data_IF_783853578228
#
_entry.id   IF_783853578228
#
_cell.length_a   1.000
_cell.length_b   1.000
_cell.length_c   1.000
_cell.angle_alpha   90.00
_cell.angle_beta   90.00
_cell.angle_gamma   90.00
#
_symmetry.space_group_name_H-M   'P 1'
#
loop_
_entity.id
_entity.type
_entity.pdbx_description
1 polymer ?
#
# COMPACT_ATOMS: atom_id res chain seq x y z
N UNK A 1 8.09 11.56 -13.14
CA UNK A 1 8.77 11.56 -11.70
C UNK A 1 9.57 10.17 -12.34
N UNK A 2 10.78 10.61 -12.28
CA UNK A 2 11.85 8.93 -12.07
C UNK A 2 11.92 8.46 -11.48
N UNK A 3 11.34 6.78 -11.08
CA UNK A 3 11.15 6.02 -9.78
C UNK A 3 12.00 5.81 -9.17
N UNK A 4 13.40 5.96 -9.16
CA UNK A 4 14.55 6.39 -7.99
C UNK A 4 14.27 7.64 -7.27
N UNK A 5 13.81 8.34 -7.90
CA UNK A 5 13.39 10.03 -7.13
C UNK A 5 12.00 9.45 -5.86
N UNK A 6 11.52 9.10 -6.67
CA UNK A 6 10.01 8.27 -5.21
C UNK A 6 10.81 7.37 -4.55
N UNK A 7 11.92 6.52 -4.36
CA UNK A 7 12.27 5.82 -3.49
C UNK A 7 13.42 6.26 -2.69
N UNK A 8 14.19 7.58 -3.01
CA UNK A 8 14.85 8.57 -2.31
C UNK A 8 14.31 9.11 -1.42
N UNK A 9 13.57 9.78 -1.56
CA UNK A 9 12.28 10.19 -0.89
C UNK A 9 11.49 9.94 0.42
N UNK A 10 10.93 8.44 -0.25
CA UNK A 10 10.90 7.83 0.65
C UNK A 10 11.45 7.10 1.88
N UNK A 11 12.95 6.49 1.28
CA UNK A 11 14.00 6.24 2.35
C UNK A 11 14.34 7.04 3.45
N UNK A 12 14.39 8.34 2.70
CA UNK A 12 14.47 9.33 3.35
C UNK A 12 12.98 10.01 4.93
N UNK A 13 12.36 9.83 4.37
CA UNK A 13 11.04 9.72 5.46
C UNK A 13 11.28 8.69 6.08
N UNK A 14 11.59 7.69 5.64
CA UNK A 14 11.36 6.14 6.52
C UNK A 14 12.78 6.25 7.82
N UNK A 15 13.81 7.30 6.95
CA UNK A 15 14.99 7.09 7.68
C UNK A 15 14.91 8.34 9.17
N UNK A 16 14.47 9.25 8.37
CA UNK A 16 13.97 10.29 9.12
C UNK A 16 12.98 10.56 10.42
N UNK A 17 12.40 10.16 10.55
CA UNK A 17 11.27 9.55 11.16
C UNK A 17 11.02 8.82 11.60
N UNK A 18 11.78 6.95 11.73
CA UNK A 18 12.47 6.18 11.93
C UNK A 18 10.88 5.08 12.25
N UNK A 19 10.74 5.26 11.04
CA UNK A 19 8.85 4.98 10.60
C UNK A 19 8.84 3.57 10.38
N UNK A 20 10.09 2.97 10.22
CA UNK A 20 10.51 1.61 9.55
C UNK A 20 11.27 0.81 10.67
N UNK A 21 11.17 -0.28 11.46
CA UNK A 21 11.31 -0.91 12.33
C UNK A 21 11.87 -2.66 11.96
N UNK A 22 12.54 -3.25 12.57
CA UNK A 22 12.84 -5.21 11.73
C UNK A 22 12.13 -5.64 11.92
N UNK A 23 10.95 -6.47 11.54
CA UNK A 23 10.12 -7.31 11.35
C UNK A 23 9.13 -6.72 11.65
N UNK A 24 8.79 -5.66 11.48
CA UNK A 24 7.61 -4.86 11.38
C UNK A 24 6.28 -5.29 9.99
N UNK A 25 5.26 -5.57 10.32
CA UNK A 25 4.67 -5.91 9.25
C UNK A 25 3.58 -4.73 9.17
N UNK A 26 3.23 -4.04 7.43
CA UNK A 26 3.19 -2.90 7.18
C UNK A 26 1.99 -2.60 6.68
N UNK A 27 0.82 -2.39 6.65
CA UNK A 27 -0.81 -2.75 6.37
C UNK A 27 -1.00 -1.31 5.50
N UNK A 28 -1.20 -1.28 3.89
CA UNK A 28 -1.49 -0.25 3.21
C UNK A 28 -3.06 -0.11 3.08
N UNK A 29 -3.26 0.88 3.66
CA UNK A 29 -4.75 0.96 3.32
C UNK A 29 -4.74 1.81 1.49
N UNK A 30 -5.37 0.73 0.45
CA UNK A 30 -5.54 1.65 -0.38
C UNK A 30 -7.12 1.57 -0.75
N UNK A 31 -7.52 3.06 -1.25
CA UNK A 31 -8.74 3.60 -1.46
C UNK A 31 -8.86 3.84 -2.89
N UNK A 32 -8.37 2.99 -3.78
CA UNK A 32 -8.17 2.56 -5.58
C UNK A 32 -7.67 4.29 -6.12
N UNK A 33 -6.62 4.85 -5.22
CA UNK A 33 -6.76 6.08 -5.96
C UNK A 33 -5.14 5.92 -6.09
N UNK A 34 -4.50 6.99 -7.31
CA UNK A 34 -2.98 6.93 -7.64
C UNK A 34 -1.66 7.20 -6.07
N UNK A 35 -2.68 7.53 -5.11
CA UNK A 35 -1.52 8.04 -3.91
C UNK A 35 -1.54 7.02 -3.28
N UNK A 36 -2.45 6.21 -2.57
CA UNK A 36 -1.88 5.26 -1.69
C UNK A 36 -1.75 3.78 -2.63
N UNK A 37 -2.02 3.70 -4.21
CA UNK A 37 -0.87 2.57 -5.06
C UNK A 37 0.21 3.26 -5.35
N UNK A 38 0.74 4.30 -5.31
CA UNK A 38 1.96 4.97 -5.26
C UNK A 38 2.90 4.83 -3.76
N UNK A 39 2.31 4.69 -2.81
CA UNK A 39 2.46 4.06 -1.24
C UNK A 39 3.05 2.94 -1.25
N UNK A 40 2.42 1.98 -1.91
CA UNK A 40 2.56 0.48 -2.10
C UNK A 40 3.60 0.13 -3.06
N UNK A 41 3.76 0.71 -4.15
CA UNK A 41 4.85 0.25 -5.12
C UNK A 41 6.16 1.25 -4.56
N UNK A 42 6.06 1.99 -3.87
CA UNK A 42 7.19 2.63 -3.19
C UNK A 42 7.79 1.53 -2.02
N UNK A 43 6.88 1.06 -1.22
CA UNK A 43 7.59 0.64 -0.17
C UNK A 43 7.67 -0.62 -0.32
N UNK A 44 6.95 -1.49 -1.43
CA UNK A 44 7.59 -2.89 -2.14
C UNK A 44 8.81 -2.98 -2.60
N UNK A 45 9.03 -1.78 -3.57
CA UNK A 45 10.54 -1.56 -4.34
C UNK A 45 11.25 -1.15 -2.93
N UNK A 46 10.97 0.18 -2.31
CA UNK A 46 12.38 -0.18 -0.43
C UNK A 46 12.46 -1.23 -0.37
N UNK A 47 11.78 -2.80 0.01
CA UNK A 47 12.00 -3.63 0.82
C UNK A 47 13.08 -4.58 -0.02
N UNK A 48 13.46 -4.31 -1.34
CA UNK A 48 14.12 -5.18 -1.80
C UNK A 48 15.81 -4.52 -1.34
N UNK A 49 15.77 -3.40 -0.86
CA UNK A 49 17.13 -3.12 -0.26
C UNK A 49 17.28 -2.06 0.75
N UNK A 50 15.87 -2.02 1.24
CA UNK A 50 16.58 -1.06 2.84
C UNK A 50 16.70 -2.25 4.00
N UNK A 51 17.78 -2.13 4.48
CA UNK A 51 18.35 -2.79 5.59
C UNK A 51 17.35 -3.68 6.86
N UNK A 52 16.46 -2.62 7.08
CA UNK A 52 15.48 -3.05 8.16
C UNK A 52 14.15 -4.03 7.07
N UNK A 53 13.92 -5.68 7.96
CA UNK A 53 13.14 -6.38 6.56
C UNK A 53 11.73 -6.08 7.48
N UNK A 54 10.39 -5.94 6.40
CA UNK A 54 9.70 -5.65 6.47
C UNK A 54 8.44 -6.40 5.84
N UNK A 55 7.41 -7.15 6.02
CA UNK A 55 6.23 -7.27 5.38
C UNK A 55 5.22 -6.06 4.80
N UNK A 56 4.86 -7.02 3.93
CA UNK A 56 3.60 -5.66 3.15
C UNK A 56 2.62 -6.40 3.30
N UNK A 57 1.07 -5.39 3.55
CA UNK A 57 0.37 -6.27 3.17
C UNK A 57 -1.14 -4.85 2.86
N UNK A 58 -2.04 -5.29 1.99
CA UNK A 58 -2.94 -4.04 1.19
C UNK A 58 -4.01 -4.77 1.82
N UNK A 59 -5.03 -3.14 2.13
CA UNK A 59 -6.43 -3.72 2.74
C UNK A 59 -7.00 -2.54 1.69
N UNK A 60 -8.27 -3.07 1.70
CA UNK A 60 -9.27 -1.73 0.92
C UNK A 60 -11.01 -2.20 1.94
N UNK A 61 -10.98 -0.83 2.57
CA UNK A 61 -12.22 -1.22 2.47
C UNK A 61 -13.47 -0.81 1.71
N UNK A 62 -14.33 -1.63 1.09
CA UNK A 62 -15.34 -2.11 0.49
C UNK A 62 -16.22 -0.51 1.17
N UNK A 63 -16.89 0.39 0.45
CA UNK A 63 -17.96 1.12 1.42
C UNK A 63 -19.41 0.89 0.23
N UNK A 64 -19.49 -0.12 -0.68
CA UNK A 64 -20.66 -0.82 -1.07
C UNK A 64 -21.05 0.51 -2.40
N UNK A 65 -20.24 0.98 -2.81
CA UNK A 65 -20.58 1.67 -4.19
C UNK A 65 -20.63 0.90 -5.52
N UNK A 66 -21.99 0.64 -6.49
CA UNK A 66 -22.01 -0.21 -6.86
C UNK A 66 -20.72 -0.23 -8.28
N UNK A 67 -20.37 0.65 -8.68
CA UNK A 67 -19.22 1.12 -9.83
C UNK A 67 -17.53 0.80 -8.92
N UNK A 68 -17.26 0.27 -7.86
CA UNK A 68 -16.18 0.36 -7.51
C UNK A 68 -15.66 -0.85 -8.19
N UNK A 69 -14.50 -1.30 -8.87
CA UNK A 69 -14.07 -2.62 -9.47
C UNK A 69 -12.76 -2.53 -8.90
N UNK A 70 -12.72 -3.27 -7.77
CA UNK A 70 -11.82 -3.65 -6.94
C UNK A 70 -10.67 -4.61 -8.05
N UNK A 71 -10.93 -5.01 -8.93
CA UNK A 71 -10.09 -6.06 -9.94
C UNK A 71 -8.50 -5.86 -10.17
N UNK A 72 -8.38 -4.31 -10.55
CA UNK A 72 -7.08 -4.19 -10.95
C UNK A 72 -6.06 -4.17 -10.18
N UNK A 73 -6.69 -3.52 -8.45
CA UNK A 73 -6.26 -3.53 -7.49
C UNK A 73 -5.77 -5.36 -6.89
N UNK A 74 -6.69 -6.06 -7.07
CA UNK A 74 -6.24 -7.20 -6.90
C UNK A 74 -5.49 -8.34 -7.67
N UNK A 75 -4.80 -7.51 -8.96
CA UNK A 75 -4.34 -7.71 -10.16
C UNK A 75 -2.85 -7.49 -9.72
N UNK A 76 -2.65 -6.06 -9.52
CA UNK A 76 -1.75 -5.39 -8.84
C UNK A 76 -0.92 -5.96 -7.57
N UNK A 77 -1.84 -6.14 -6.50
CA UNK A 77 -1.22 -6.71 -5.56
C UNK A 77 -0.54 -8.17 -5.36
N UNK A 78 -1.37 -8.94 -6.42
CA UNK A 78 -0.85 -10.44 -7.01
C UNK A 78 0.45 -10.36 -7.68
N UNK A 79 0.58 -9.41 -8.36
CA UNK A 79 1.70 -9.67 -9.15
C UNK A 79 2.77 -8.91 -8.11
N UNK A 80 2.77 -8.22 -7.64
CA UNK A 80 3.58 -7.85 -6.41
C UNK A 80 4.00 -9.06 -5.03
N UNK A 81 3.16 -9.69 -5.25
CA UNK A 81 2.97 -10.71 -4.16
C UNK A 81 2.91 -10.14 -2.70
N UNK A 82 1.66 -9.44 -2.45
CA UNK A 82 1.24 -8.57 -1.31
C UNK A 82 -0.05 -9.01 -0.94
N UNK A 83 -0.25 -9.71 0.13
CA UNK A 83 -1.49 -10.16 0.26
C UNK A 83 -2.44 -8.56 0.55
N UNK A 84 -3.85 -9.20 0.09
CA UNK A 84 -4.57 -8.02 -0.07
C UNK A 84 -6.02 -8.93 0.50
N UNK A 85 -6.66 -7.83 1.08
CA UNK A 85 -7.88 -8.07 1.89
C UNK A 85 -8.41 -7.13 1.50
N UNK A 86 -10.15 -7.48 1.64
CA UNK A 86 -10.95 -6.35 1.03
C UNK A 86 -11.62 -6.59 2.01
N UNK A 87 -11.97 -5.65 3.06
CA UNK A 87 -13.06 -5.59 4.24
C UNK A 87 -14.76 -5.09 3.49
N UNK A 88 -15.46 -5.48 3.71
CA UNK A 88 -17.07 -4.69 3.57
C UNK A 88 -17.28 -3.83 4.78
N UNK A 89 -18.40 -2.91 4.42
CA UNK A 89 -18.03 -1.91 5.53
C UNK A 89 -19.83 -1.68 4.83
N UNK A 90 -21.06 -1.00 5.55
CA UNK A 90 -21.84 -0.86 5.44
C UNK A 90 -22.07 0.49 6.05
N UNK A 91 -20.73 1.16 5.25
CA UNK A 91 -20.84 2.79 5.52
C UNK A 91 -21.75 3.45 4.94
N UNK A 92 -21.94 3.45 3.40
CA UNK A 92 -22.49 4.23 2.77
C UNK A 92 -24.56 4.22 2.83
N UNK A 93 -24.55 3.55 3.46
CA UNK A 93 -26.26 3.30 4.21
C UNK A 93 -26.90 4.23 5.28
N UNK A 94 -25.34 4.70 6.09
CA UNK A 94 -25.47 6.27 6.67
C UNK A 94 -25.01 7.48 6.42
N UNK A 95 -24.53 7.66 4.99
CA UNK A 95 -23.75 8.95 4.52
C UNK A 95 -25.26 9.62 4.03
#
# INVERSE_FOLDING_TARGET
MQLQRLLSYTRKAVDEYDMIQDGDHIAVGISGGKDSLTLLYALHGLRRFYPKKFELSAITVDLGFEDFDLSPIQSLCNEMQVPYRIVKSEIYDIL
#
